data_IF_047070009321
#
_entry.id   IF_047070009321
#
_cell.length_a   1.000
_cell.length_b   1.000
_cell.length_c   1.000
_cell.angle_alpha   90.00
_cell.angle_beta   90.00
_cell.angle_gamma   90.00
#
_symmetry.space_group_name_H-M   'P 1'
#
loop_
_entity.id
_entity.type
_entity.pdbx_description
1 polymer ?
#
# COMPACT_ATOMS: atom_id res chain seq x y z
N UNK A 1 13.18 11.80 -9.86
CA UNK A 1 14.42 11.87 -9.87
C UNK A 1 13.89 13.20 -7.88
N UNK A 2 13.84 12.91 -6.72
CA UNK A 2 13.71 13.69 -5.87
C UNK A 2 15.20 14.27 -5.72
N UNK A 3 15.07 15.57 -6.09
CA UNK A 3 16.67 16.11 -6.07
C UNK A 3 16.82 17.24 -4.98
N UNK A 4 15.61 17.80 -4.16
CA UNK A 4 15.54 18.93 -3.46
C UNK A 4 15.36 18.32 -2.13
N UNK A 5 15.10 19.12 -0.93
CA UNK A 5 14.68 18.85 0.37
C UNK A 5 13.53 18.49 0.55
N UNK A 6 12.83 18.80 -0.23
CA UNK A 6 11.48 19.03 0.02
C UNK A 6 10.74 18.15 -0.49
N UNK A 7 10.91 17.75 -1.81
CA UNK A 7 11.10 16.43 -2.52
C UNK A 7 11.22 15.11 -1.69
N UNK A 8 12.49 14.82 -1.19
CA UNK A 8 12.41 14.03 -0.02
C UNK A 8 12.10 13.74 0.76
N UNK A 9 11.06 14.87 1.26
CA UNK A 9 9.99 14.82 1.93
C UNK A 9 8.72 14.44 2.00
N UNK A 10 8.62 14.45 0.39
CA UNK A 10 7.43 14.09 -0.05
C UNK A 10 7.55 12.40 -0.13
N UNK A 11 8.67 12.17 -0.52
CA UNK A 11 8.94 10.25 -1.06
C UNK A 11 8.74 9.93 0.24
N UNK A 12 9.25 10.17 1.19
CA UNK A 12 9.33 9.47 2.61
C UNK A 12 8.30 9.06 2.81
N UNK A 13 7.34 10.28 2.64
CA UNK A 13 5.39 10.22 3.28
C UNK A 13 4.85 8.97 2.33
N UNK A 14 5.14 9.01 1.17
CA UNK A 14 4.79 8.01 0.20
C UNK A 14 4.94 6.12 0.54
N UNK A 15 4.12 5.72 0.68
CA UNK A 15 4.30 4.11 0.98
C UNK A 15 4.32 3.41 -0.63
N UNK A 16 5.23 2.42 -0.77
CA UNK A 16 5.92 1.84 -2.43
C UNK A 16 5.09 0.97 -1.93
N UNK A 17 4.38 0.59 -3.06
CA UNK A 17 3.21 -0.44 -3.44
C UNK A 17 4.10 -1.44 -4.23
N UNK A 18 4.91 -2.08 -3.96
CA UNK A 18 4.89 -3.56 -5.79
C UNK A 18 4.33 -4.48 -5.93
N UNK A 19 4.13 -4.79 -6.95
CA UNK A 19 3.31 -5.82 -7.70
C UNK A 19 4.17 -6.14 -8.77
N UNK A 20 3.80 -8.26 -8.55
CA UNK A 20 4.56 -8.86 -9.50
C UNK A 20 3.29 -9.05 -10.41
N UNK A 21 3.51 -8.23 -11.91
CA UNK A 21 2.07 -8.80 -12.94
C UNK A 21 2.66 -9.31 -13.84
N UNK A 22 1.57 -10.25 -14.50
CA UNK A 22 1.59 -10.95 -15.98
C UNK A 22 0.77 -10.36 -16.85
N UNK A 23 0.96 -10.70 -18.13
CA UNK A 23 -0.24 -10.02 -19.40
C UNK A 23 -1.19 -11.48 -18.85
N UNK A 24 -1.95 -10.86 -19.22
CA UNK A 24 -3.49 -12.08 -18.82
C UNK A 24 -3.89 -13.07 -19.87
N UNK A 25 -3.09 -12.75 -20.81
CA UNK A 25 -3.26 -13.28 -22.42
C UNK A 25 -2.00 -14.65 -22.36
N UNK A 26 -1.03 -13.73 -22.23
CA UNK A 26 0.15 -14.55 -22.14
C UNK A 26 0.03 -15.78 -20.96
N UNK A 27 -0.72 -15.30 -19.51
CA UNK A 27 -0.46 -16.02 -18.62
C UNK A 27 -1.55 -17.72 -18.74
N UNK A 28 -3.29 -17.30 -19.46
CA UNK A 28 -4.20 -17.97 -19.54
C UNK A 28 -3.91 -19.13 -20.64
N UNK A 29 -2.72 -18.25 -21.94
CA UNK A 29 -2.24 -19.29 -23.02
C UNK A 29 -0.86 -20.41 -22.14
N UNK A 30 -1.17 -20.43 -20.65
CA UNK A 30 -0.03 -21.40 -20.60
C UNK A 30 -0.43 -22.45 -19.97
N UNK A 31 0.11 -23.77 -20.16
CA UNK A 31 -0.66 -25.24 -19.42
C UNK A 31 -1.25 -25.01 -17.83
N UNK A 32 -1.98 -25.08 -17.42
CA UNK A 32 -2.43 -25.36 -16.05
C UNK A 32 -1.06 -25.63 -14.61
N UNK A 33 -0.52 -26.41 -15.09
CA UNK A 33 1.09 -27.01 -14.03
C UNK A 33 1.72 -25.60 -13.88
N UNK A 34 1.77 -24.49 -15.33
CA UNK A 34 2.80 -23.54 -15.34
C UNK A 34 1.80 -22.91 -14.38
N UNK A 35 0.92 -22.72 -15.01
CA UNK A 35 0.07 -21.10 -14.23
C UNK A 35 -0.03 -21.60 -12.46
N UNK A 36 -0.30 -22.55 -11.97
CA UNK A 36 -0.27 -23.31 -11.03
C UNK A 36 1.25 -23.01 -10.24
N UNK A 37 2.23 -23.33 -11.07
CA UNK A 37 3.51 -23.18 -10.47
C UNK A 37 3.96 -21.01 -10.25
N UNK A 38 3.00 -20.28 -10.75
CA UNK A 38 3.41 -18.98 -10.99
C UNK A 38 2.53 -18.47 -9.51
N UNK A 39 1.10 -18.76 -9.84
CA UNK A 39 0.97 -18.51 -8.60
C UNK A 39 1.47 -19.25 -7.14
N UNK A 40 1.71 -20.10 -6.98
CA UNK A 40 2.63 -21.04 -5.98
C UNK A 40 3.82 -19.93 -6.13
N UNK A 41 4.73 -19.77 -6.50
CA UNK A 41 5.76 -18.88 -6.34
C UNK A 41 5.72 -17.62 -6.22
N UNK A 42 4.57 -16.70 -6.07
CA UNK A 42 4.28 -15.34 -6.15
C UNK A 42 3.74 -15.48 -4.37
N UNK A 43 3.21 -16.42 -4.02
CA UNK A 43 2.66 -17.01 -2.51
C UNK A 43 3.96 -16.90 -1.85
N UNK A 44 4.69 -17.88 -2.22
CA UNK A 44 5.94 -18.03 -1.46
C UNK A 44 6.63 -16.43 -1.80
N UNK A 45 6.90 -16.02 -2.67
CA UNK A 45 7.74 -14.17 -2.82
C UNK A 45 7.21 -13.93 -1.81
N UNK A 46 5.53 -13.64 -2.21
CA UNK A 46 5.28 -12.46 -0.49
C UNK A 46 5.21 -12.75 0.66
N UNK A 47 5.36 -13.88 0.83
CA UNK A 47 5.84 -14.24 2.68
C UNK A 47 7.26 -13.65 2.74
N UNK A 48 8.05 -14.72 2.35
CA UNK A 48 9.62 -14.19 2.50
C UNK A 48 9.84 -12.57 2.25
N UNK A 49 9.37 -12.24 0.99
CA UNK A 49 9.16 -10.64 1.09
C UNK A 49 8.94 -10.21 2.00
N UNK A 50 7.62 -10.36 2.41
CA UNK A 50 7.39 -9.43 4.39
C UNK A 50 8.10 -9.66 5.27
N UNK A 51 8.51 -10.80 5.22
CA UNK A 51 9.56 -11.15 6.49
C UNK A 51 10.77 -10.38 6.33
N UNK A 52 11.67 -10.39 4.89
CA UNK A 52 12.73 -9.87 4.65
C UNK A 52 12.64 -8.05 4.68
N UNK A 53 11.37 -7.63 4.75
CA UNK A 53 10.53 -6.19 4.43
C UNK A 53 11.05 -5.36 6.10
N UNK A 54 10.39 -6.39 7.01
CA UNK A 54 10.62 -6.11 7.74
C UNK A 54 11.95 -6.00 9.24
N UNK A 55 12.43 -7.27 8.52
CA UNK A 55 14.00 -6.97 8.83
C UNK A 55 14.77 -6.09 8.67
N UNK A 56 14.53 -5.73 7.25
CA UNK A 56 15.22 -4.44 6.48
C UNK A 56 14.66 -3.29 7.44
N UNK A 57 13.86 -2.85 7.51
CA UNK A 57 12.92 -1.53 8.21
C UNK A 57 13.79 -1.84 9.22
N UNK A 58 14.11 -2.60 10.18
CA UNK A 58 14.39 -2.13 11.32
C UNK A 58 15.85 -2.14 11.50
N UNK A 59 16.83 -2.76 10.60
CA UNK A 59 17.97 -2.50 10.33
C UNK A 59 17.84 -0.68 9.54
N UNK A 60 17.12 -0.29 8.93
CA UNK A 60 17.69 0.58 8.17
C UNK A 60 17.70 1.64 9.19
N UNK A 61 16.12 1.42 10.11
CA UNK A 61 16.09 2.83 11.25
C UNK A 61 16.92 3.13 12.00
N UNK A 62 17.75 1.85 12.48
CA UNK A 62 18.78 1.60 13.29
C UNK A 62 20.14 2.04 12.91
N UNK A 63 20.23 2.24 11.65
CA UNK A 63 21.26 2.78 10.48
C UNK A 63 21.26 4.42 10.85
N UNK A 64 20.08 4.91 10.60
CA UNK A 64 19.54 6.29 10.52
C UNK A 64 20.11 6.68 11.65
N UNK A 65 19.41 6.30 13.16
CA UNK A 65 19.70 6.28 14.35
C UNK A 65 21.06 6.63 14.69
N UNK A 66 21.90 6.18 14.08
CA UNK A 66 23.46 5.91 13.86
C UNK A 66 24.11 7.12 13.88
N UNK A 67 23.43 6.95 12.55
CA UNK A 67 23.71 8.62 11.80
C UNK A 67 23.40 10.10 12.03
N UNK A 68 22.44 9.99 13.72
CA UNK A 68 21.79 11.17 13.91
C UNK A 68 20.69 11.57 13.69
N UNK A 69 19.81 10.76 13.03
CA UNK A 69 18.39 10.75 12.38
C UNK A 69 17.26 10.72 14.05
N UNK A 70 16.73 11.73 13.81
CA UNK A 70 15.74 11.35 15.34
C UNK A 70 14.35 10.53 14.80
N UNK A 71 14.38 9.34 15.04
CA UNK A 71 13.05 8.60 14.82
C UNK A 71 11.86 8.79 16.25
N UNK A 72 11.14 8.80 15.29
CA UNK A 72 9.68 9.05 16.89
C UNK A 72 8.53 8.40 16.07
N UNK A 73 7.54 8.10 16.82
CA UNK A 73 6.28 7.79 16.28
C UNK A 73 5.14 9.17 16.49
N UNK A 74 4.13 9.05 15.51
CA UNK A 74 3.37 10.03 15.54
C UNK A 74 2.35 9.87 16.33
N UNK A 75 1.83 10.49 17.46
CA UNK A 75 0.62 10.03 18.49
C UNK A 75 -0.70 9.83 17.57
N UNK A 76 -1.47 9.11 18.41
CA UNK A 76 -2.68 8.93 17.65
C UNK A 76 -3.51 9.95 17.12
N UNK A 77 -3.48 11.23 18.10
CA UNK A 77 -3.96 12.37 18.25
C UNK A 77 -3.66 13.15 16.86
N UNK A 78 -2.11 13.10 16.47
CA UNK A 78 -1.77 13.86 15.59
C UNK A 78 -1.74 13.16 14.48
N UNK A 79 -1.93 11.74 14.48
CA UNK A 79 -2.53 10.83 12.94
C UNK A 79 -3.76 11.06 12.46
N UNK A 80 -4.76 11.42 13.32
CA UNK A 80 -6.03 11.65 13.65
C UNK A 80 -6.17 13.02 12.62
N UNK A 81 -5.51 13.77 13.15
CA UNK A 81 -5.48 15.28 12.86
C UNK A 81 -5.16 15.27 11.26
N UNK A 82 -4.25 14.73 11.06
CA UNK A 82 -3.25 14.39 9.60
C UNK A 82 -4.30 13.69 9.10
N UNK A 83 -4.89 13.04 9.17
CA UNK A 83 -5.75 12.27 8.50
C UNK A 83 -6.75 12.55 8.04
N UNK A 84 -7.32 13.34 9.09
CA UNK A 84 -8.49 14.71 8.48
C UNK A 84 -8.47 15.38 7.93
N UNK A 85 -6.92 16.15 8.06
CA UNK A 85 -6.74 17.07 6.68
C UNK A 85 -6.22 16.72 5.27
N UNK A 86 -6.68 15.74 5.48
CA UNK A 86 -5.91 15.20 3.69
C UNK A 86 -7.33 14.67 3.08
N UNK A 87 -7.19 15.42 1.37
CA UNK A 87 -8.29 15.13 0.87
C UNK A 87 -8.93 13.89 0.67
N UNK A 88 -10.05 13.30 0.27
CA UNK A 88 -10.72 12.02 0.35
C UNK A 88 -9.95 11.40 -1.55
N UNK A 89 -8.43 11.52 -1.47
CA UNK A 89 -8.47 10.65 -2.80
C UNK A 89 -9.04 9.80 -2.96
N UNK A 90 -8.87 8.56 -2.29
CA UNK A 90 -9.73 7.26 -2.52
C UNK A 90 -11.17 7.73 -3.07
N UNK A 91 -12.13 8.26 -2.45
CA UNK A 91 -13.36 8.50 -3.03
C UNK A 91 -13.37 9.37 -4.26
N UNK A 92 -12.66 10.12 -4.51
CA UNK A 92 -12.12 11.02 -5.69
C UNK A 92 -11.79 10.08 -6.88
N UNK A 93 -10.70 8.94 -6.47
CA UNK A 93 -10.15 7.78 -7.29
C UNK A 93 -11.90 7.17 -7.83
N UNK A 94 -12.65 6.53 -6.37
CA UNK A 94 -13.64 5.67 -6.62
C UNK A 94 -14.61 6.48 -7.99
N UNK A 95 -15.02 7.66 -7.24
CA UNK A 95 -15.81 8.79 -8.26
C UNK A 95 -15.40 8.69 -9.79
N UNK A 96 -14.03 8.68 -9.96
CA UNK A 96 -13.68 9.15 -11.49
C UNK A 96 -13.79 7.33 -12.07
N UNK A 97 -13.85 6.42 -11.41
CA UNK A 97 -13.64 4.81 -11.83
C UNK A 97 -15.51 4.82 -12.34
N UNK A 98 -16.07 5.80 -11.11
CA UNK A 98 -17.79 5.33 -11.48
C UNK A 98 -17.78 5.96 -12.82
N UNK A 99 -17.47 6.76 -13.04
CA UNK A 99 -17.71 7.51 -14.48
C UNK A 99 -17.27 7.19 -15.42
N UNK A 100 -16.28 5.96 -15.22
CA UNK A 100 -15.76 5.59 -16.60
C UNK A 100 -16.69 4.28 -16.84
N UNK A 101 -17.77 3.97 -15.68
CA UNK A 101 -18.80 2.85 -16.16
C UNK A 101 -18.27 1.50 -15.22
N UNK A 102 -16.91 1.93 -14.37
CA UNK A 102 -16.39 0.88 -13.37
C UNK A 102 -16.68 1.19 -12.22
N UNK A 103 -17.55 0.28 -11.42
CA UNK A 103 -17.87 0.58 -10.12
C UNK A 103 -16.89 1.03 -8.84
N UNK A 104 -16.52 1.59 -9.37
CA UNK A 104 -15.17 2.30 -8.18
C UNK A 104 -15.25 2.16 -6.87
N UNK A 105 -17.06 3.29 -6.55
CA UNK A 105 -17.13 2.87 -5.08
C UNK A 105 -17.35 1.45 -4.16
N UNK A 106 -18.03 0.86 -4.95
CA UNK A 106 -18.20 -0.55 -4.73
C UNK A 106 -16.90 -0.91 -4.32
N UNK A 107 -15.89 -0.75 -5.09
CA UNK A 107 -14.17 -1.52 -5.15
C UNK A 107 -13.93 -0.87 -3.95
N UNK A 108 -13.72 0.13 -3.75
CA UNK A 108 -13.26 1.17 -2.42
C UNK A 108 -14.05 0.43 -1.24
N UNK A 109 -15.63 0.53 -1.33
CA UNK A 109 -15.96 -0.59 0.29
C UNK A 109 -15.75 -1.63 0.68
N UNK A 110 -15.83 -2.29 -0.91
CA UNK A 110 -14.92 -3.67 -0.44
C UNK A 110 -13.97 -3.99 -0.27
N UNK A 111 -12.87 -2.91 -0.44
CA UNK A 111 -11.45 -2.98 0.10
C UNK A 111 -11.35 -2.97 1.56
N UNK A 112 -12.18 -1.29 1.89
CA UNK A 112 -11.76 -1.14 3.35
C UNK A 112 -12.45 -1.87 4.07
N UNK A 113 -13.93 -3.07 3.99
CA UNK A 113 -14.36 -3.57 4.20
C UNK A 113 -13.39 -4.90 4.67
N UNK A 114 -13.03 -5.21 3.57
CA UNK A 114 -11.89 -6.54 4.02
C UNK A 114 -10.69 -5.94 4.84
N UNK A 115 -10.31 -4.71 4.68
CA UNK A 115 -9.45 -4.34 5.78
C UNK A 115 -9.97 -4.90 6.96
N UNK A 116 -11.45 -4.15 7.49
CA UNK A 116 -11.30 -3.85 9.02
C UNK A 116 -12.07 -5.84 9.39
N UNK A 117 -12.04 -6.64 8.20
CA UNK A 117 -12.68 -8.20 8.90
C UNK A 117 -11.32 -8.70 9.27
N UNK A 118 -10.57 -8.00 8.08
CA UNK A 118 -9.09 -8.41 8.88
C UNK A 118 -7.75 -7.93 10.19
N UNK A 119 -8.71 -7.19 10.45
CA UNK A 119 -9.00 -6.61 12.04
C UNK A 119 -7.70 -5.63 12.41
N UNK A 120 -8.06 -4.83 10.72
CA UNK A 120 -7.34 -3.32 10.50
C UNK A 120 -8.46 -2.20 11.70
N UNK A 121 -7.58 -1.34 11.97
CA UNK A 121 -8.66 -0.29 12.25
C UNK A 121 -7.65 0.73 11.50
N UNK A 122 -8.37 1.36 10.45
CA UNK A 122 -8.15 2.61 9.96
C UNK A 122 -8.34 3.73 10.16
N UNK A 123 -7.68 5.18 10.68
CA UNK A 123 -7.95 6.03 10.95
C UNK A 123 -8.49 6.86 10.56
N UNK A 124 -9.32 6.90 9.75
CA UNK A 124 -10.55 7.46 8.93
C UNK A 124 -11.26 6.31 8.12
N UNK A 125 -12.50 6.31 7.55
CA UNK A 125 -13.15 5.67 6.67
C UNK A 125 -13.45 5.93 5.42
N UNK A 126 -12.51 6.32 4.62
CA UNK A 126 -12.51 6.64 3.24
C UNK A 126 -13.47 6.24 2.51
N UNK A 127 -14.55 5.35 2.46
CA UNK A 127 -15.31 4.55 1.92
C UNK A 127 -16.79 5.28 2.50
N UNK A 128 -16.77 6.06 3.54
CA UNK A 128 -18.35 6.89 3.95
C UNK A 128 -18.03 8.35 4.11
N UNK A 129 -17.12 8.70 3.46
CA UNK A 129 -16.98 10.33 3.50
C UNK A 129 -17.13 10.93 2.19
#
# INVERSE_FOLDING_TARGET
HCHTRRQRQMCIRDRYAGSIAANKDWFESQPDVVQKALIDAGETYRVAYQKDLGASVAKFLSIMESQGAKVSEASPEMRKKWAAGMDNVAMEWAKKLDSSGVNGTAVLKAYMDTMRDAGAKPVRNWDKE
#
